data_IF_193776496527
#
_entry.id   IF_193776496527
#
_cell.length_a   1.000
_cell.length_b   1.000
_cell.length_c   1.000
_cell.angle_alpha   90.00
_cell.angle_beta   90.00
_cell.angle_gamma   90.00
#
_symmetry.space_group_name_H-M   'P 1'
#
loop_
_entity.id
_entity.type
_entity.pdbx_description
1 polymer ?
#
# COMPACT_ATOMS: atom_id res chain seq x y z
N UNK A 1 20.25 -14.10 -12.50
CA UNK A 1 18.58 -13.63 -11.84
C UNK A 1 18.78 -13.17 -10.40
N UNK A 2 19.01 -11.95 -9.69
CA UNK A 2 19.75 -11.83 -8.37
C UNK A 2 17.41 -10.92 -8.61
N UNK A 3 17.12 -11.65 -7.03
CA UNK A 3 16.10 -11.42 -6.71
C UNK A 3 16.34 -10.03 -5.72
N UNK A 4 15.46 -8.52 -5.96
CA UNK A 4 15.93 -7.78 -5.14
C UNK A 4 15.04 -7.75 -4.39
N UNK A 5 15.30 -7.07 -2.86
CA UNK A 5 14.72 -7.45 -2.13
C UNK A 5 14.69 -6.22 -1.08
N UNK A 6 13.47 -5.58 -1.48
CA UNK A 6 13.13 -3.58 -1.02
C UNK A 6 12.66 -3.87 0.64
N UNK A 7 13.58 -3.61 1.67
CA UNK A 7 12.61 -3.14 2.87
C UNK A 7 12.30 -1.43 3.33
N UNK A 8 11.11 -1.09 4.06
CA UNK A 8 11.07 -0.27 4.06
C UNK A 8 10.28 -0.02 5.41
N UNK A 9 10.41 1.29 6.08
CA UNK A 9 10.60 1.62 7.53
C UNK A 9 9.05 1.93 7.70
N UNK A 10 8.38 1.54 9.07
CA UNK A 10 7.53 1.68 9.44
C UNK A 10 7.11 3.01 10.50
N UNK A 11 6.40 3.82 10.31
CA UNK A 11 5.92 4.65 11.28
C UNK A 11 4.39 4.91 11.52
N UNK A 12 3.64 4.88 12.22
CA UNK A 12 2.22 4.80 12.68
C UNK A 12 1.50 5.62 12.39
N UNK A 13 0.95 5.42 10.93
CA UNK A 13 -0.29 6.48 10.74
C UNK A 13 -1.78 5.13 10.37
N UNK A 14 -2.76 5.25 11.38
CA UNK A 14 -3.44 3.93 10.99
C UNK A 14 -4.61 4.22 10.09
N UNK A 15 -4.15 3.81 8.77
CA UNK A 15 -4.74 3.50 7.52
C UNK A 15 -5.78 2.05 7.69
N UNK A 16 -6.87 2.43 7.97
CA UNK A 16 -7.98 1.80 8.65
C UNK A 16 -8.04 0.71 7.13
N UNK A 17 -7.21 -0.82 7.10
CA UNK A 17 -7.02 -1.25 6.19
C UNK A 17 -8.50 -2.48 5.81
N UNK A 18 -8.89 -2.52 5.02
CA UNK A 18 -10.17 -3.37 4.91
C UNK A 18 -9.97 -5.09 5.18
N UNK A 19 -10.72 -5.50 5.55
CA UNK A 19 -10.94 -6.94 6.41
C UNK A 19 -10.67 -8.03 5.32
N UNK A 20 -9.74 -8.71 4.81
CA UNK A 20 -9.62 -9.35 3.52
C UNK A 20 -10.99 -10.58 3.67
N UNK A 21 -11.96 -10.80 4.91
CA UNK A 21 -13.22 -12.19 4.60
C UNK A 21 -13.88 -11.08 4.32
N UNK A 22 -14.23 -10.20 5.12
CA UNK A 22 -15.66 -9.32 5.48
C UNK A 22 -15.84 -7.75 4.48
N UNK A 23 -14.58 -7.40 4.48
CA UNK A 23 -14.32 -5.96 3.44
C UNK A 23 -14.38 -4.87 4.46
N UNK A 24 -14.88 -4.58 5.52
CA UNK A 24 -15.09 -3.99 6.72
C UNK A 24 -13.94 -3.52 7.71
N UNK A 25 -13.30 -2.30 7.91
CA UNK A 25 -12.76 -1.58 8.36
C UNK A 25 -11.84 -2.25 9.73
N UNK A 26 -10.64 -2.74 9.84
CA UNK A 26 -9.93 -3.43 10.69
C UNK A 26 -8.65 -2.97 11.06
N UNK A 27 -7.75 -3.12 12.00
CA UNK A 27 -6.47 -2.52 12.68
C UNK A 27 -5.79 -4.14 12.74
N UNK A 28 -6.67 -5.16 12.51
CA UNK A 28 -5.57 -6.28 13.39
C UNK A 28 -5.20 -6.91 12.25
N UNK A 29 -4.17 -7.35 12.26
CA UNK A 29 -2.89 -8.56 11.66
C UNK A 29 -3.02 -9.41 11.83
N UNK A 30 -3.02 -10.52 10.97
CA UNK A 30 -1.86 -11.86 11.09
C UNK A 30 -1.14 -11.80 12.29
N UNK A 31 -1.04 -12.37 13.31
CA UNK A 31 -0.34 -12.47 14.72
C UNK A 31 1.21 -12.68 14.00
N UNK A 32 0.85 -13.78 12.91
CA UNK A 32 2.08 -14.88 12.40
C UNK A 32 3.10 -13.45 11.38
N UNK A 33 2.63 -13.25 10.58
CA UNK A 33 2.83 -12.92 9.40
C UNK A 33 3.02 -11.32 9.07
N UNK A 34 1.98 -10.85 9.98
CA UNK A 34 2.03 -9.13 9.95
C UNK A 34 1.30 -8.63 8.63
N UNK A 35 1.35 -9.13 7.40
CA UNK A 35 1.11 -9.12 6.14
C UNK A 35 -0.34 -8.92 5.83
N UNK A 36 -1.56 -9.33 6.71
CA UNK A 36 -2.54 -9.64 6.06
C UNK A 36 -3.89 -9.27 7.05
N UNK A 37 -4.87 -8.60 7.02
CA UNK A 37 -6.15 -7.49 7.84
C UNK A 37 -7.12 -8.67 7.76
N UNK A 38 -7.40 -8.59 8.81
CA UNK A 38 -9.16 -9.01 8.96
C UNK A 38 -9.90 -8.61 10.41
N UNK A 39 -10.63 -8.55 10.52
CA UNK A 39 -11.66 -8.30 11.55
C UNK A 39 -11.13 -9.00 13.24
N UNK A 40 -11.12 -10.51 12.89
CA UNK A 40 -11.32 -11.12 14.05
C UNK A 40 -10.85 -12.73 13.73
N UNK A 41 -11.20 -13.89 15.02
CA UNK A 41 -11.01 -14.73 14.51
C UNK A 41 -11.84 -15.66 13.48
N UNK A 42 -13.52 -14.96 13.78
CA UNK A 42 -14.17 -16.17 12.77
C UNK A 42 -13.35 -15.69 11.30
N UNK A 43 -13.63 -14.33 10.83
CA UNK A 43 -13.02 -13.74 9.97
C UNK A 43 -11.64 -14.23 9.28
N UNK A 44 -10.84 -15.01 10.30
CA UNK A 44 -9.84 -15.85 10.02
C UNK A 44 -9.68 -17.14 9.82
N UNK A 45 -10.61 -17.76 10.45
CA UNK A 45 -10.93 -19.04 10.25
C UNK A 45 -11.61 -19.19 8.82
N UNK A 46 -12.00 -18.27 8.09
CA UNK A 46 -12.65 -18.29 6.95
C UNK A 46 -11.98 -18.22 5.97
N UNK A 47 -11.39 -17.51 5.98
CA UNK A 47 -9.94 -17.25 5.10
C UNK A 47 -8.53 -18.16 5.39
N UNK A 48 -8.69 -18.05 5.87
CA UNK A 48 -7.16 -19.54 6.79
C UNK A 48 -6.73 -19.89 5.55
N UNK A 49 -7.64 -21.04 4.81
CA UNK A 49 -7.58 -22.01 3.86
C UNK A 49 -6.57 -20.83 2.83
N UNK A 50 -7.07 -19.90 1.79
CA UNK A 50 -6.68 -19.27 1.14
C UNK A 50 -5.21 -18.14 2.24
N UNK A 51 -5.28 -18.28 3.18
CA UNK A 51 -4.13 -17.12 3.78
C UNK A 51 -2.84 -18.04 3.95
N UNK A 52 -3.04 -19.19 4.72
CA UNK A 52 -2.40 -20.05 5.06
C UNK A 52 -0.85 -20.41 3.40
N UNK A 53 -0.84 -20.43 2.92
CA UNK A 53 0.21 -20.44 1.88
C UNK A 53 1.33 -19.28 1.96
N UNK A 54 0.68 -17.98 1.87
CA UNK A 54 1.27 -16.43 1.84
C UNK A 54 1.31 -16.36 3.08
N UNK A 55 0.94 -16.93 4.19
CA UNK A 55 1.62 -16.64 5.26
C UNK A 55 2.61 -17.41 5.92
N UNK A 56 2.68 -18.49 5.37
CA UNK A 56 4.54 -19.40 5.68
C UNK A 56 5.26 -18.93 4.65
N UNK A 57 4.85 -18.47 3.59
CA UNK A 57 5.94 -17.64 2.64
C UNK A 57 6.68 -16.59 3.60
N UNK A 58 5.55 -15.85 4.01
CA UNK A 58 6.15 -14.23 4.44
C UNK A 58 6.93 -14.21 5.86
N UNK A 59 6.57 -15.56 6.64
CA UNK A 59 7.49 -16.14 8.12
C UNK A 59 8.68 -16.76 7.34
N UNK A 60 8.62 -17.72 6.54
CA UNK A 60 10.19 -17.98 6.03
C UNK A 60 10.76 -17.00 5.86
N UNK A 61 10.32 -15.76 4.60
CA UNK A 61 11.56 -14.85 4.01
C UNK A 61 11.87 -13.99 5.52
N UNK A 62 10.85 -13.89 6.22
CA UNK A 62 11.45 -13.18 7.60
C UNK A 62 12.57 -13.33 8.22
N UNK A 63 12.24 -15.27 8.56
CA UNK A 63 13.27 -15.92 9.11
C UNK A 63 14.59 -15.95 8.23
N UNK A 64 14.67 -15.98 7.12
CA UNK A 64 16.30 -16.04 6.65
C UNK A 64 16.63 -14.38 6.61
N UNK A 65 15.62 -13.11 6.58
CA UNK A 65 16.22 -12.03 6.33
C UNK A 65 17.01 -11.77 8.01
N UNK A 66 15.94 -11.73 8.89
CA UNK A 66 16.93 -12.16 10.53
C UNK A 66 17.92 -12.88 10.44
N UNK A 67 18.14 -13.96 10.05
CA UNK A 67 19.46 -15.15 9.70
C UNK A 67 20.64 -14.45 9.16
N UNK A 68 20.44 -13.37 7.97
CA UNK A 68 21.43 -12.66 7.46
C UNK A 68 21.76 -11.34 7.85
N UNK A 69 21.35 -10.78 8.96
CA UNK A 69 21.63 -10.01 10.15
C UNK A 69 21.31 -8.77 9.39
N UNK A 70 20.43 -8.79 8.49
CA UNK A 70 19.56 -7.50 7.35
C UNK A 70 18.30 -7.03 8.20
N UNK A 71 18.31 -5.85 9.08
CA UNK A 71 17.65 -4.98 9.34
C UNK A 71 16.24 -4.79 8.74
N UNK A 72 15.12 -5.79 8.80
CA UNK A 72 14.00 -5.18 8.06
C UNK A 72 12.71 -4.80 9.06
N UNK A 73 12.69 -3.48 8.95
CA UNK A 73 11.36 -2.81 9.19
C UNK A 73 10.42 -3.27 8.04
N UNK A 74 9.04 -3.81 9.08
CA UNK A 74 7.64 -4.18 7.73
C UNK A 74 7.93 -5.40 7.51
N UNK A 75 6.80 -5.87 6.47
CA UNK A 75 6.77 -7.07 6.10
C UNK A 75 7.62 -6.81 4.79
N UNK A 76 8.40 -8.40 4.51
CA UNK A 76 9.29 -8.30 3.23
C UNK A 76 8.13 -9.05 1.81
N UNK A 77 8.56 -8.08 1.14
CA UNK A 77 7.70 -8.86 0.19
C UNK A 77 8.57 -9.24 -1.43
N UNK A 78 8.20 -10.03 -2.21
CA UNK A 78 9.02 -10.46 -3.48
C UNK A 78 7.80 -10.25 -4.18
N UNK A 79 8.51 -9.31 -5.51
CA UNK A 79 7.72 -9.55 -6.70
C UNK A 79 8.32 -9.60 -8.13
N UNK A 80 8.08 -10.56 -8.86
CA UNK A 80 8.47 -10.71 -10.09
C UNK A 80 8.27 -9.59 -10.76
N UNK A 81 9.98 -9.86 -11.47
CA UNK A 81 10.34 -8.40 -12.29
C UNK A 81 9.41 -8.40 -13.43
N UNK A 82 8.68 -8.85 -14.13
CA UNK A 82 7.64 -8.68 -15.11
C UNK A 82 6.18 -7.47 -14.63
N UNK A 83 5.71 -7.95 -13.19
CA UNK A 83 5.05 -7.70 -12.06
C UNK A 83 5.65 -6.31 -11.39
N UNK A 84 6.83 -5.77 -11.48
CA UNK A 84 7.40 -4.92 -10.81
C UNK A 84 6.95 -3.84 -12.20
N UNK A 85 7.77 -4.18 -13.79
CA UNK A 85 7.15 -3.55 -14.04
C UNK A 85 6.07 -2.94 -14.90
N UNK A 86 5.07 -3.90 -14.68
CA UNK A 86 3.85 -3.66 -14.98
C UNK A 86 3.11 -2.49 -14.45
N UNK A 87 3.46 -2.67 -12.58
CA UNK A 87 2.40 -1.62 -12.10
C UNK A 87 3.50 -0.39 -11.90
N UNK A 88 5.26 -0.69 -11.84
CA UNK A 88 5.27 1.00 -11.85
C UNK A 88 4.74 1.43 -13.48
N UNK A 89 4.79 0.93 -14.22
CA UNK A 89 4.04 1.44 -15.44
C UNK A 89 2.45 2.50 -15.40
N UNK A 90 1.41 1.55 -14.29
CA UNK A 90 0.48 2.09 -13.74
C UNK A 90 0.47 2.94 -13.65
N UNK A 91 1.52 3.80 -12.74
CA UNK A 91 1.90 4.69 -11.74
C UNK A 91 2.42 5.66 -12.33
N UNK A 92 3.09 5.29 -13.83
CA UNK A 92 4.14 6.34 -14.38
C UNK A 92 2.48 6.96 -15.50
N UNK A 93 1.68 6.25 -15.90
CA UNK A 93 0.73 7.01 -16.72
C UNK A 93 -0.06 8.00 -15.75
N UNK A 94 -0.54 7.61 -14.60
CA UNK A 94 -0.82 8.88 -13.37
C UNK A 94 0.01 9.99 -13.48
N UNK A 95 1.39 10.14 -13.65
CA UNK A 95 2.24 10.64 -13.68
C UNK A 95 1.96 11.74 -15.02
N UNK A 96 1.73 11.14 -16.40
CA UNK A 96 1.58 11.54 -17.55
C UNK A 96 0.19 12.30 -17.57
N UNK A 97 -0.69 11.67 -17.37
CA UNK A 97 -2.23 12.21 -17.08
C UNK A 97 -2.19 13.74 -16.52
N UNK A 98 -1.22 14.09 -15.30
CA UNK A 98 -1.80 15.21 -14.68
C UNK A 98 -0.18 16.22 -14.98
N UNK A 99 0.45 15.70 -16.17
CA UNK A 99 1.73 16.42 -16.48
C UNK A 99 2.58 16.40 -15.00
N UNK A 100 2.73 15.58 -14.29
CA UNK A 100 3.95 15.95 -13.29
C UNK A 100 5.04 14.89 -13.29
N UNK A 101 5.81 15.28 -13.55
CA UNK A 101 7.31 14.96 -13.57
C UNK A 101 7.69 14.38 -11.87
N UNK A 102 8.07 14.90 -11.06
CA UNK A 102 7.78 14.87 -9.62
C UNK A 102 6.63 15.48 -8.76
N UNK A 103 6.46 14.48 -7.66
CA UNK A 103 5.59 15.01 -7.08
C UNK A 103 5.95 16.64 -6.38
N UNK A 104 4.56 17.24 -6.13
CA UNK A 104 4.63 18.71 -5.34
C UNK A 104 5.66 18.64 -4.11
N UNK A 105 6.53 18.87 -4.03
CA UNK A 105 6.88 19.25 -2.33
C UNK A 105 6.27 20.30 -1.67
N UNK A 106 6.70 20.66 -0.39
CA UNK A 106 6.29 21.48 0.44
C UNK A 106 6.91 22.80 -0.36
N UNK A 107 5.40 24.14 -0.04
CA UNK A 107 5.78 25.13 -0.87
C UNK A 107 5.84 24.87 -2.54
N UNK A 108 5.42 24.34 -3.19
CA UNK A 108 5.05 23.97 -4.37
C UNK A 108 4.44 25.15 -5.31
N UNK A 109 4.51 25.25 -6.22
CA UNK A 109 3.52 26.33 -6.77
C UNK A 109 2.36 25.91 -7.56
N UNK A 110 2.25 24.23 -7.68
CA UNK A 110 1.13 24.15 -8.51
C UNK A 110 -0.21 23.91 -8.16
N UNK A 111 -1.11 24.59 -8.99
CA UNK A 111 -2.69 24.64 -8.31
C UNK A 111 -3.06 23.17 -7.51
N UNK A 112 -3.86 24.26 -6.56
CA UNK A 112 -3.94 22.80 -5.33
C UNK A 112 -5.30 22.72 -5.62
N UNK A 113 -6.10 22.38 -6.73
CA UNK A 113 -6.93 21.37 -6.89
C UNK A 113 -6.21 20.34 -8.00
N UNK A 114 -5.38 20.51 -8.71
CA UNK A 114 -4.52 19.79 -9.85
C UNK A 114 -3.91 18.82 -8.98
N UNK A 115 -3.19 19.60 -7.43
CA UNK A 115 -2.09 18.80 -6.98
C UNK A 115 -3.32 17.47 -6.24
N UNK A 116 -4.37 17.98 -5.49
CA UNK A 116 -5.24 16.79 -4.94
C UNK A 116 -5.35 16.07 -5.39
N UNK A 117 -6.12 16.07 -6.81
CA UNK A 117 -6.35 15.15 -8.06
C UNK A 117 -5.52 14.37 -8.26
N UNK A 118 -4.10 15.12 -8.61
CA UNK A 118 -2.91 13.96 -8.95
C UNK A 118 -2.39 13.15 -7.91
N UNK A 119 -2.43 13.58 -6.21
CA UNK A 119 -2.42 12.52 -5.27
C UNK A 119 -3.45 11.49 -4.90
N UNK A 120 -5.11 12.22 -5.27
CA UNK A 120 -6.32 10.69 -4.97
C UNK A 120 -5.96 9.76 -6.31
N UNK A 121 -5.23 10.18 -7.58
CA UNK A 121 -5.19 9.38 -8.80
C UNK A 121 -4.33 8.73 -8.06
N UNK A 122 -3.15 8.89 -7.51
CA UNK A 122 -2.15 8.25 -7.16
C UNK A 122 -2.16 7.19 -6.48
N UNK A 123 -3.26 7.34 -5.29
CA UNK A 123 -3.89 6.63 -4.09
C UNK A 123 -4.51 5.79 -4.84
N UNK A 124 -5.28 6.01 -5.15
CA UNK A 124 -6.50 5.33 -6.11
C UNK A 124 -6.02 4.24 -6.78
N UNK A 125 -4.85 4.39 -7.58
CA UNK A 125 -3.52 3.16 -8.48
C UNK A 125 -3.39 2.58 -7.41
N UNK A 126 -3.36 2.64 -6.31
CA UNK A 126 -1.91 1.64 -5.26
C UNK A 126 -3.19 1.49 -4.45
N UNK A 127 -4.61 1.88 -4.44
CA UNK A 127 -5.76 1.04 -3.23
C UNK A 127 -5.78 -0.49 -3.61
N UNK A 128 -5.14 -1.39 -2.34
CA UNK A 128 -5.24 -2.82 -2.71
C UNK A 128 -6.78 -2.83 -2.37
N UNK A 129 -7.93 -2.55 -2.56
CA UNK A 129 -9.24 -2.90 -1.91
C UNK A 129 -9.87 -2.72 -3.50
N UNK A 130 -9.35 -1.65 -4.26
CA UNK A 130 -10.01 -1.32 -5.75
C UNK A 130 -10.41 -2.18 -6.24
N UNK A 131 -11.00 -2.82 -7.94
CA UNK A 131 -11.35 -3.74 -7.94
C UNK A 131 -10.66 -4.23 -8.93
N UNK A 132 -9.70 -3.74 -9.69
CA UNK A 132 -8.63 -3.77 -10.37
C UNK A 132 -6.99 -4.35 -9.60
N UNK A 133 -7.42 -4.15 -8.16
CA UNK A 133 -6.17 -4.52 -7.03
C UNK A 133 -6.41 -5.94 -6.23
N UNK A 134 -7.93 -5.72 -5.85
CA UNK A 134 -7.99 -6.81 -4.66
C UNK A 134 -7.79 -8.03 -4.76
N UNK A 135 -7.73 -8.88 -6.27
CA UNK A 135 -7.44 -9.94 -6.25
C UNK A 135 -6.14 -10.39 -7.06
N UNK A 136 -5.28 -9.67 -6.87
CA UNK A 136 -4.18 -9.56 -6.89
C UNK A 136 -2.91 -10.64 -6.09
N UNK A 137 -1.63 -11.76 -6.40
CA UNK A 137 -1.09 -12.02 -5.64
C UNK A 137 -0.64 -10.90 -4.42
N UNK A 138 -0.47 -11.70 -3.23
CA UNK A 138 0.00 -10.83 -1.91
C UNK A 138 0.94 -10.24 -2.17
N UNK A 139 2.32 -10.73 -3.04
CA UNK A 139 3.24 -9.66 -2.95
C UNK A 139 3.08 -8.66 -3.91
N UNK A 140 2.11 -8.59 -4.84
CA UNK A 140 1.71 -7.32 -5.81
C UNK A 140 0.88 -6.57 -4.77
N UNK A 141 0.01 -6.78 -3.87
CA UNK A 141 -0.95 -6.38 -3.02
C UNK A 141 -0.16 -5.62 -1.79
N UNK A 142 1.19 -6.09 -1.29
CA UNK A 142 2.01 -5.84 -0.27
C UNK A 142 2.81 -4.61 -1.01
N UNK A 143 3.37 -4.97 -2.45
CA UNK A 143 4.12 -3.25 -2.87
C UNK A 143 3.11 -2.58 -3.10
N UNK A 144 1.64 -2.46 -4.00
CA UNK A 144 0.58 -1.59 -3.69
C UNK A 144 0.26 -0.94 -1.95
N UNK A 145 0.09 -1.47 -1.45
CA UNK A 145 0.01 -0.59 -0.13
C UNK A 145 1.23 -0.37 0.37
N UNK A 146 2.67 -0.58 0.07
CA UNK A 146 3.15 0.35 0.34
C UNK A 146 3.63 1.64 0.07
N UNK A 147 3.95 1.54 -1.54
CA UNK A 147 3.47 2.28 -2.21
C UNK A 147 2.03 3.62 -1.85
N UNK A 148 1.01 3.39 -1.68
CA UNK A 148 0.18 3.95 -1.25
C UNK A 148 0.57 4.51 0.29
N UNK A 149 0.62 3.91 1.11
CA UNK A 149 1.51 4.36 2.59
C UNK A 149 2.19 5.58 2.46
N UNK A 150 3.19 5.31 1.75
CA UNK A 150 4.42 6.01 1.50
C UNK A 150 3.64 7.27 0.76
N UNK A 151 3.14 7.43 -0.08
CA UNK A 151 2.17 8.57 -0.90
C UNK A 151 1.42 9.60 0.02
N UNK A 152 0.68 8.59 0.65
CA UNK A 152 -0.31 9.05 1.46
C UNK A 152 0.38 9.77 3.16
N UNK A 153 1.98 9.38 3.62
CA UNK A 153 2.58 9.93 4.23
C UNK A 153 3.34 11.25 3.40
N UNK A 154 3.58 11.29 2.37
CA UNK A 154 4.22 12.53 1.34
C UNK A 154 3.32 13.18 1.72
N UNK A 155 1.64 13.03 1.08
CA UNK A 155 1.18 13.68 1.42
C UNK A 155 1.05 14.72 3.05
N UNK A 156 0.92 14.07 3.94
CA UNK A 156 0.87 14.41 5.25
C UNK A 156 1.86 15.14 5.53
N UNK A 157 3.14 14.62 5.41
CA UNK A 157 4.69 15.42 4.95
C UNK A 157 4.46 16.56 4.74
N UNK A 158 4.02 17.00 3.98
CA UNK A 158 4.02 18.28 2.36
C UNK A 158 2.77 19.05 2.60
N UNK A 159 1.27 18.72 2.34
CA UNK A 159 0.18 19.28 2.87
C UNK A 159 -0.08 20.14 3.39
N UNK A 160 -0.81 21.24 3.33
CA UNK A 160 -1.68 22.19 4.27
C UNK A 160 -2.61 21.23 5.25
N UNK A 161 -2.88 21.30 6.69
CA UNK A 161 -4.03 20.59 6.92
C UNK A 161 -5.46 20.92 6.17
N UNK A 162 -5.61 21.58 5.92
CA UNK A 162 -6.75 22.04 5.10
C UNK A 162 -6.60 20.98 3.49
N UNK A 163 -5.71 21.27 2.98
CA UNK A 163 -5.03 20.36 2.13
C UNK A 163 -5.42 18.54 2.33
N UNK A 164 -5.05 18.39 3.46
CA UNK A 164 -5.30 17.07 4.18
C UNK A 164 -6.85 16.72 3.93
N UNK A 165 -7.52 17.61 4.59
CA UNK A 165 -9.05 17.70 4.99
C UNK A 165 -10.24 16.89 3.74
N UNK A 166 -9.11 17.88 2.38
CA UNK A 166 -10.05 18.21 1.07
C UNK A 166 -9.44 16.65 0.59
N UNK A 167 -8.10 16.37 0.28
CA UNK A 167 -7.97 14.89 0.35
C UNK A 167 -8.98 13.88 0.76
N UNK A 168 -8.67 13.55 1.83
CA UNK A 168 -9.31 13.05 2.91
C UNK A 168 -11.25 13.40 2.49
N UNK A 169 -11.38 13.67 2.09
CA UNK A 169 -13.07 13.98 1.49
C UNK A 169 -12.81 13.40 0.22
N UNK A 170 -12.20 13.89 -0.56
CA UNK A 170 -12.05 13.21 -2.36
C UNK A 170 -12.44 11.82 -2.13
N UNK A 171 -11.34 11.59 -1.20
CA UNK A 171 -11.03 9.66 -0.42
C UNK A 171 -12.36 9.18 -0.16
N UNK A 172 -12.88 9.96 0.51
CA UNK A 172 -14.24 8.90 0.80
C UNK A 172 -15.40 9.21 0.33
N UNK A 173 -15.15 10.08 -1.18
CA UNK A 173 -16.38 10.38 -2.37
C UNK A 173 -15.95 9.34 -2.73
N UNK A 174 -14.81 8.85 -3.33
CA UNK A 174 -14.34 7.94 -4.58
C UNK A 174 -13.90 6.68 -3.80
N UNK A 175 -14.50 6.18 -2.82
CA UNK A 175 -14.05 4.85 -2.11
C UNK A 175 -12.52 4.34 -2.01
N UNK A 176 -11.57 5.55 -1.39
CA UNK A 176 -10.27 5.20 -1.97
C UNK A 176 -9.87 5.09 -0.28
N UNK A 177 -9.23 3.36 -0.07
CA UNK A 177 -8.89 3.55 0.94
C UNK A 177 -8.00 3.09 1.39
#
# INVERSE_FOLDING_TARGET
>A
MENQTHAVGGGDVPVLALCENCGQPSRHRCSRCKAFVVCGKECMKAVWSRHKPDCDTMVGARKMLKDSGTPVSGVPFSLEPDALLRLNARTLEVYRKHGVEEPPKRGSSMDVRKKLEFFLDVLREHDTSSLENRDLPLGEKLFLNCRYNNSYRYALETFTPNEINQLNGMMRTHHVA
#
